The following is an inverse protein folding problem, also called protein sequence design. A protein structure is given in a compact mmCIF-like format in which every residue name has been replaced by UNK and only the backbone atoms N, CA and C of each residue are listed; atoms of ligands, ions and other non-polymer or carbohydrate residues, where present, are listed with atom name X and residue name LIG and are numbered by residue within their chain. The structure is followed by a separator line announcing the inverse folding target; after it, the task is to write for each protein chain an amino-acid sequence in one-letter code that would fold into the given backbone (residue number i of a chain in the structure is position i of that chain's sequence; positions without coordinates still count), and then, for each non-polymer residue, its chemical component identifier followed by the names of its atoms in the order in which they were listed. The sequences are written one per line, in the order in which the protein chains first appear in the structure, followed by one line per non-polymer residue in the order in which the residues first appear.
data_IF_934477922898
#
_entry.id   IF_934477922898
#
_cell.length_a   1.000
_cell.length_b   1.000
_cell.length_c   1.000
_cell.angle_alpha   90.00
_cell.angle_beta   90.00
_cell.angle_gamma   90.00
#
_symmetry.space_group_name_H-M   'P 1'
#
loop_
_entity.id
_entity.type
_entity.pdbx_description
1 polymer ?
#
# COMPACT_ATOMS: atom_id res chain seq x y z
N UNK A 1 -2.68 -2.43 -0.04
CA UNK A 1 -1.76 -1.01 0.55
C UNK A 1 -3.22 -0.30 1.77
N UNK A 2 -3.72 0.28 1.55
CA UNK A 2 -5.11 1.00 1.94
C UNK A 2 -6.28 -0.26 3.20
N UNK A 3 -5.98 -1.48 3.20
CA UNK A 3 -6.58 -1.79 4.27
C UNK A 3 -5.55 -2.19 5.60
N UNK A 4 -6.37 -2.51 6.70
CA UNK A 4 -5.49 -2.72 7.90
C UNK A 4 -3.96 -3.02 8.56
N UNK A 5 -3.83 -4.10 7.75
CA UNK A 5 -2.65 -4.78 7.59
C UNK A 5 -1.61 -3.98 6.61
N UNK A 6 -2.13 -3.66 5.72
CA UNK A 6 -1.44 -2.38 4.79
C UNK A 6 -0.67 -1.71 5.52
N UNK A 7 -1.87 -0.71 5.99
CA UNK A 7 -1.59 0.96 6.68
C UNK A 7 -0.39 0.33 7.99
N UNK A 8 -0.47 -0.56 8.48
CA UNK A 8 -0.19 -0.64 9.48
C UNK A 8 1.55 -0.89 8.79
N UNK A 9 2.00 -1.44 7.81
CA UNK A 9 3.08 -1.71 6.96
C UNK A 9 3.63 -0.88 6.16
N UNK A 10 2.57 0.38 5.59
CA UNK A 10 3.42 1.62 5.17
C UNK A 10 4.02 2.53 6.42
N UNK A 11 3.15 2.69 7.31
CA UNK A 11 3.49 3.45 8.51
C UNK A 11 5.10 2.82 9.40
N UNK A 12 5.25 1.18 9.48
CA UNK A 12 6.34 1.19 9.64
C UNK A 12 7.54 1.05 8.85
N UNK A 13 7.61 1.39 7.17
CA UNK A 13 8.59 0.79 6.30
C UNK A 13 8.83 2.76 5.95
N UNK A 14 7.73 3.60 6.20
CA UNK A 14 8.38 4.69 6.21
C UNK A 14 8.97 5.48 7.03
N UNK A 15 8.58 4.43 8.64
CA UNK A 15 9.13 5.38 9.58
C UNK A 15 10.83 4.51 9.87
N UNK A 16 10.93 3.85 8.76
CA UNK A 16 12.32 3.24 8.80
C UNK A 16 12.88 3.52 7.34
N UNK A 17 12.80 5.16 7.13
CA UNK A 17 13.33 5.64 6.08
C UNK A 17 13.08 4.88 4.55
N UNK A 18 11.87 4.11 4.18
CA UNK A 18 12.01 2.78 3.34
C UNK A 18 11.22 4.24 1.92
N UNK A 19 11.68 3.39 1.08
CA UNK A 19 10.53 3.86 -0.31
C UNK A 19 9.17 2.86 -0.45
N UNK A 20 8.45 3.18 -0.48
CA UNK A 20 7.29 2.27 -0.83
C UNK A 20 6.41 2.72 -1.93
N UNK A 21 6.14 1.85 -2.56
CA UNK A 21 5.11 1.82 -3.45
C UNK A 21 3.87 0.91 -2.87
N UNK A 22 2.56 1.46 -3.07
CA UNK A 22 1.20 0.93 -2.26
C UNK A 22 0.33 0.41 -3.37
N UNK A 23 -0.22 -0.42 -3.97
CA UNK A 23 -1.23 -1.01 -5.08
C UNK A 23 -2.56 -1.13 -4.10
N UNK A 24 -3.66 -0.73 -4.44
CA UNK A 24 -5.31 -0.97 -3.92
C UNK A 24 -6.34 -0.19 -5.02
N UNK A 25 -7.17 -1.22 -4.69
CA UNK A 25 -8.21 -0.83 -5.68
C UNK A 25 -9.41 0.04 -4.51
N UNK A 26 -9.11 -0.13 -3.58
CA UNK A 26 -9.95 0.52 -2.48
C UNK A 26 -11.42 -0.11 -2.30
N UNK A 27 -11.48 -1.40 -2.74
CA UNK A 27 -12.73 -2.43 -2.93
C UNK A 27 -12.82 -2.70 -1.00
N UNK A 28 -11.88 -2.74 -0.08
CA UNK A 28 -12.26 -2.58 1.40
C UNK A 28 -10.78 -2.10 2.06
N UNK A 29 -10.45 -1.01 1.64
CA UNK A 29 -9.39 -0.33 1.67
C UNK A 29 -10.43 0.60 1.66
N UNK A 30 -9.39 1.80 2.87
CA UNK A 30 -9.85 2.96 3.10
C UNK A 30 -8.98 4.26 2.57
N UNK A 31 -9.40 5.38 2.01
CA UNK A 31 -8.25 6.23 2.24
C UNK A 31 -7.77 6.93 3.16
N UNK A 32 -9.16 6.90 4.68
CA UNK A 32 -8.37 7.52 5.95
C UNK A 32 -7.68 7.08 6.44
N UNK A 33 -6.80 5.60 6.54
CA UNK A 33 -6.08 4.84 6.64
C UNK A 33 -4.59 5.45 6.00
N UNK A 34 -4.59 5.83 4.80
CA UNK A 34 -3.22 6.62 4.38
C UNK A 34 -2.85 8.05 4.96
N UNK A 35 -4.41 9.16 4.94
CA UNK A 35 -4.54 9.91 5.62
C UNK A 35 -3.83 10.02 7.36
N UNK A 36 -4.39 8.77 7.63
CA UNK A 36 -3.88 8.36 9.19
C UNK A 36 -2.76 8.20 8.81
N UNK A 37 -1.74 7.38 8.23
CA UNK A 37 0.02 7.19 8.04
C UNK A 37 0.71 8.43 8.13
N UNK A 38 -0.10 9.56 7.03
CA UNK A 38 0.19 10.75 6.35
C UNK A 38 0.39 11.66 7.99
N UNK A 39 -0.31 11.38 8.64
CA UNK A 39 -0.62 12.33 9.96
C UNK A 39 0.51 11.85 10.85
N UNK A 40 1.44 10.50 10.92
CA UNK A 40 2.32 10.31 12.27
C UNK A 40 3.13 9.93 11.58
N UNK A 41 3.47 10.24 9.55
CA UNK A 41 5.10 10.31 9.49
C UNK A 41 5.23 12.01 9.49
N UNK A 42 6.55 12.35 9.17
CA UNK A 42 6.92 13.17 9.08
C UNK A 42 7.00 13.63 7.32
N UNK A 43 6.78 14.68 6.92
CA UNK A 43 6.90 15.01 5.17
C UNK A 43 7.58 14.63 4.46
N UNK A 44 8.81 14.58 4.95
CA UNK A 44 10.13 13.83 4.45
C UNK A 44 9.78 12.66 3.94
N UNK A 45 9.23 11.88 5.20
CA UNK A 45 9.22 10.17 4.64
C UNK A 45 8.26 9.70 4.36
N UNK A 46 6.84 10.58 4.08
CA UNK A 46 5.46 10.61 3.05
C UNK A 46 5.77 11.15 1.80
N UNK A 47 6.74 11.76 1.52
CA UNK A 47 7.32 11.96 -0.02
C UNK A 47 8.04 10.80 -0.35
N UNK A 48 8.53 9.96 0.27
CA UNK A 48 9.21 8.21 -0.02
C UNK A 48 7.78 7.27 -0.50
N UNK A 49 6.82 7.61 -0.53
CA UNK A 49 5.46 6.78 -0.78
C UNK A 49 5.10 7.24 -1.75
N UNK A 50 5.08 6.22 -3.16
CA UNK A 50 4.17 6.72 -3.56
C UNK A 50 2.61 5.66 -3.83
N UNK A 51 1.62 6.00 -4.78
CA UNK A 51 0.17 4.59 -4.43
C UNK A 51 -0.03 4.92 -5.69
N UNK A 52 -0.59 3.84 -6.08
CA UNK A 52 -1.19 3.36 -7.38
C UNK A 52 -2.58 2.51 -6.97
N UNK A 53 -3.65 3.81 -7.48
CA UNK A 53 -4.72 3.33 -7.29
C UNK A 53 -5.18 2.55 -8.81
N UNK A 54 -5.23 0.76 -8.38
CA UNK A 54 -5.08 -0.26 -9.39
C UNK A 54 -5.34 -1.38 -8.76
N UNK A 55 -5.98 -2.48 -9.22
CA UNK A 55 -6.43 -3.92 -9.21
C UNK A 55 -5.30 -4.63 -9.62
N UNK A 56 -5.04 -5.69 -8.47
CA UNK A 56 -4.28 -6.99 -8.84
C UNK A 56 -4.59 -8.10 -9.72
N UNK A 57 -5.95 -7.76 -10.10
CA UNK A 57 -6.49 -8.64 -11.14
C UNK A 57 -6.11 -8.26 -12.76
N UNK A 58 -5.37 -6.80 -12.66
CA UNK A 58 -4.69 -6.39 -14.10
C UNK A 58 -3.18 -6.57 -13.59
N UNK A 59 -2.70 -7.24 -14.64
CA UNK A 59 -1.32 -7.39 -15.09
C UNK A 59 -0.66 -5.89 -15.13
N UNK A 60 -0.89 -5.12 -16.14
CA UNK A 60 -0.46 -4.41 -16.29
C UNK A 60 -0.01 -3.02 -14.64
N UNK A 61 -1.31 -2.94 -14.00
CA UNK A 61 -0.87 -2.27 -12.67
C UNK A 61 -0.42 -3.15 -11.57
N UNK A 62 -0.14 -4.94 -11.99
CA UNK A 62 1.00 -5.31 -11.03
C UNK A 62 2.31 -4.93 -11.70
N UNK A 63 2.81 -5.01 -13.06
CA UNK A 63 3.90 -4.58 -13.64
C UNK A 63 4.50 -2.90 -13.09
N UNK A 64 3.23 -2.44 -13.18
CA UNK A 64 4.11 -1.25 -12.95
C UNK A 64 4.14 -1.14 -11.38
N UNK A 65 3.59 -1.41 -10.07
CA UNK A 65 4.02 -1.87 -9.03
C UNK A 65 5.26 -2.13 -8.58
N UNK A 66 5.55 -3.69 -9.67
CA UNK A 66 6.27 -3.88 -9.58
C UNK A 66 7.69 -3.76 -9.95
N UNK A 67 8.20 -2.77 -10.78
CA UNK A 67 8.79 -2.28 -11.51
C UNK A 67 9.83 -1.66 -10.62
N UNK A 68 10.63 -2.36 -10.49
CA UNK A 68 12.65 -1.53 -10.31
C UNK A 68 12.53 -1.81 -8.27
N UNK A 69 10.82 -2.53 -7.83
CA UNK A 69 10.76 -2.98 -6.52
C UNK A 69 12.15 -3.92 -5.75
N UNK A 70 12.66 -3.96 -4.99
CA UNK A 70 13.67 -4.85 -4.04
C UNK A 70 12.70 -6.18 -3.42
N UNK A 71 12.16 -5.92 -2.77
CA UNK A 71 10.70 -6.46 -2.24
C UNK A 71 9.71 -6.75 -1.97
N UNK A 72 8.55 -7.33 -2.03
CA UNK A 72 6.90 -7.28 -2.10
C UNK A 72 6.45 -8.16 -1.17
N UNK A 73 5.59 -7.55 -0.45
CA UNK A 73 4.66 -7.45 0.63
C UNK A 73 3.08 -7.71 -0.01
N UNK A 74 2.90 -8.90 -0.44
CA UNK A 74 1.70 -9.06 -0.97
C UNK A 74 0.43 -9.34 -0.18
N UNK A 75 -0.39 -8.32 0.07
CA UNK A 75 -1.62 -7.93 1.20
C UNK A 75 -3.30 -7.64 0.92
N UNK A 76 -2.88 -7.72 -0.42
CA UNK A 76 -4.26 -7.48 -1.04
C UNK A 76 -4.62 -9.15 -1.57
N UNK A 77 -5.97 -9.06 -0.65
CA UNK A 77 -6.82 -10.13 -0.97
C UNK A 77 -8.53 -10.21 -0.34
N UNK A 78 -9.41 -10.65 -1.02
CA UNK A 78 -10.71 -10.50 -0.77
C UNK A 78 -10.90 -11.62 0.79
N UNK A 79 -11.35 -11.52 1.77
CA UNK A 79 -11.71 -12.59 2.54
C UNK A 79 -12.80 -13.26 1.90
N UNK A 80 -12.61 -14.70 1.77
CA UNK A 80 -13.51 -15.33 1.16
C UNK A 80 -14.54 -16.10 2.49
N UNK A 81 -15.92 -15.86 2.80
CA UNK A 81 -15.77 -16.79 3.59
C UNK A 81 -15.97 -18.29 3.37
N UNK A 82 -15.38 -19.18 3.64
CA UNK A 82 -15.67 -20.34 3.55
C UNK A 82 -17.57 -20.69 3.96
N UNK A 83 -17.79 -21.14 3.07
CA UNK A 83 -19.28 -21.96 3.59
C UNK A 83 -19.16 -23.17 3.98
#
# INVERSE_FOLDING_TARGET
MAGFIGSNLLEMLLGLDQAVIGLDNLSTGHRHNLAEVERFVSARRWGRFDFIEGDIRDLEDCRRACGGVNYVLHQAALEQRAI
#
